data_IF_355752690677
#
_entry.id   IF_355752690677
#
_cell.length_a   1.000
_cell.length_b   1.000
_cell.length_c   1.000
_cell.angle_alpha   90.00
_cell.angle_beta   90.00
_cell.angle_gamma   90.00
#
_symmetry.space_group_name_H-M   'P 1'
#
loop_
_entity.id
_entity.type
_entity.pdbx_description
1 polymer ?
#
# COMPACT_ATOMS: atom_id res chain seq x y z
N UNK A 1 15.12 14.69 2.50
CA UNK A 1 16.33 13.70 2.44
C UNK A 1 15.97 12.32 2.88
N UNK A 2 15.50 11.38 2.81
CA UNK A 2 15.14 10.05 3.43
C UNK A 2 16.59 9.28 3.96
N UNK A 3 16.40 9.02 5.27
CA UNK A 3 17.37 8.30 5.53
C UNK A 3 17.32 6.85 5.74
N UNK A 4 17.91 6.16 5.48
CA UNK A 4 18.47 4.79 4.92
C UNK A 4 18.83 3.96 6.22
N UNK A 5 17.75 3.94 7.24
CA UNK A 5 17.92 2.96 7.89
C UNK A 5 17.98 1.76 7.92
N UNK A 6 19.13 0.53 8.71
CA UNK A 6 19.31 -0.56 8.47
C UNK A 6 18.27 -1.68 8.95
N UNK A 7 18.39 -2.54 8.57
CA UNK A 7 17.21 -3.79 9.18
C UNK A 7 17.10 -3.83 10.49
N UNK A 8 18.10 -3.51 10.84
CA UNK A 8 18.55 -4.07 12.48
C UNK A 8 18.02 -2.47 13.49
N UNK A 9 18.56 -1.30 12.95
CA UNK A 9 17.33 -0.22 13.45
C UNK A 9 16.24 -0.23 12.91
N UNK A 10 15.67 -0.36 11.92
CA UNK A 10 14.53 -1.00 12.05
C UNK A 10 13.52 -1.64 12.29
N UNK A 11 14.45 -3.03 13.14
CA UNK A 11 13.27 -3.27 13.92
C UNK A 11 13.40 -2.87 15.48
N UNK A 12 14.87 -2.70 16.17
CA UNK A 12 14.66 -1.48 17.16
C UNK A 12 13.76 -0.48 17.20
N UNK A 13 13.64 0.09 16.21
CA UNK A 13 12.31 1.11 16.52
C UNK A 13 10.91 0.35 16.68
N UNK A 14 10.50 -0.88 15.66
CA UNK A 14 9.50 -1.60 15.98
C UNK A 14 9.09 -2.37 17.21
N UNK A 15 10.28 -2.60 18.18
CA UNK A 15 10.49 -3.55 19.10
C UNK A 15 10.30 -2.03 20.50
N UNK A 16 10.85 -1.02 20.28
CA UNK A 16 10.96 -0.21 21.56
C UNK A 16 10.01 0.96 20.86
N UNK A 17 9.01 0.99 20.11
CA UNK A 17 7.99 1.80 20.27
C UNK A 17 6.70 1.38 21.49
N UNK A 18 6.81 1.22 22.76
CA UNK A 18 6.61 1.29 23.74
C UNK A 18 5.82 2.30 23.60
N UNK A 19 4.02 1.83 23.65
CA UNK A 19 3.04 3.15 23.85
C UNK A 19 2.94 3.62 24.57
N UNK A 20 3.86 4.67 24.73
CA UNK A 20 4.03 6.01 25.54
C UNK A 20 2.83 6.72 25.44
N UNK A 21 1.49 6.71 25.70
CA UNK A 21 1.14 7.55 26.61
C UNK A 21 -0.22 8.09 25.43
N UNK A 22 -1.09 7.12 25.81
CA UNK A 22 -2.39 8.23 25.29
C UNK A 22 -3.80 7.33 25.16
N UNK A 23 -3.72 6.55 26.10
CA UNK A 23 -5.33 5.25 26.81
C UNK A 23 -5.99 5.71 27.50
N UNK A 24 -7.01 6.54 27.52
CA UNK A 24 -7.74 7.00 28.19
C UNK A 24 -9.24 5.78 28.14
N UNK A 25 -9.49 5.08 28.57
CA UNK A 25 -11.01 4.67 29.18
C UNK A 25 -10.71 3.59 29.95
N UNK A 26 -11.41 3.44 31.44
CA UNK A 26 -12.03 2.53 31.79
C UNK A 26 -11.49 0.80 32.75
N UNK A 27 -11.46 1.02 33.75
CA UNK A 27 -11.39 -0.55 35.02
C UNK A 27 -11.97 -1.53 34.18
N UNK A 28 -11.77 -2.71 34.29
CA UNK A 28 -11.92 -3.36 35.44
C UNK A 28 -11.18 -4.71 34.81
N UNK A 29 -10.42 -5.40 35.74
CA UNK A 29 -9.84 -6.77 35.83
C UNK A 29 -10.93 -8.37 35.55
N UNK A 30 -9.84 -8.81 34.40
CA UNK A 30 -10.27 -10.81 34.43
C UNK A 30 -8.75 -10.79 33.90
N UNK A 31 -8.01 -11.65 34.60
CA UNK A 31 -6.77 -12.85 34.17
C UNK A 31 -7.51 -13.99 33.52
N UNK A 32 -6.78 -14.52 32.21
CA UNK A 32 -6.83 -15.71 31.99
C UNK A 32 -5.82 -16.35 30.97
N UNK A 33 -5.14 -16.89 32.00
CA UNK A 33 -3.71 -17.59 31.43
C UNK A 33 -3.94 -18.47 30.54
N UNK A 34 -3.03 -18.59 29.34
CA UNK A 34 -3.18 -19.47 28.32
C UNK A 34 -1.63 -19.60 27.80
N UNK A 35 -1.27 -20.47 27.62
CA UNK A 35 0.53 -21.28 27.60
C UNK A 35 -0.01 -21.31 25.76
N UNK A 36 1.18 -21.09 24.79
CA UNK A 36 1.45 -22.64 23.90
C UNK A 36 2.53 -21.32 23.06
N UNK A 37 3.46 -22.45 23.11
CA UNK A 37 4.91 -22.21 22.20
C UNK A 37 4.18 -22.71 20.63
N UNK A 38 4.53 -22.21 19.24
CA UNK A 38 4.78 -23.16 18.58
C UNK A 38 5.89 -22.46 17.28
N UNK A 39 7.45 -22.52 17.65
CA UNK A 39 8.40 -22.37 16.24
C UNK A 39 7.81 -23.37 15.21
N UNK A 40 7.82 -23.37 13.75
CA UNK A 40 7.45 -23.80 12.58
C UNK A 40 8.87 -22.71 11.64
N UNK A 41 10.13 -23.26 11.98
CA UNK A 41 10.72 -22.97 10.61
C UNK A 41 10.58 -23.88 9.57
N UNK A 42 10.47 -23.38 8.15
CA UNK A 42 10.98 -23.54 6.61
C UNK A 42 11.44 -22.79 6.05
N UNK A 43 12.41 -23.29 5.44
CA UNK A 43 13.27 -22.54 4.92
C UNK A 43 13.00 -23.08 3.34
N UNK A 44 12.22 -21.70 2.39
CA UNK A 44 11.74 -22.44 0.98
C UNK A 44 12.36 -21.51 0.04
N UNK A 45 13.51 -21.44 -0.19
CA UNK A 45 14.04 -20.83 -1.11
C UNK A 45 13.28 -20.52 -2.78
N UNK A 46 12.45 -19.40 -2.73
CA UNK A 46 11.86 -19.21 -4.30
C UNK A 46 11.99 -17.57 -4.58
N UNK A 47 12.54 -17.56 -5.16
CA UNK A 47 12.91 -16.14 -6.38
C UNK A 47 11.91 -15.85 -6.37
N UNK A 48 11.26 -14.54 -5.40
CA UNK A 48 9.98 -13.84 -5.46
C UNK A 48 10.25 -12.62 -5.87
N UNK A 49 10.78 -12.30 -7.53
CA UNK A 49 10.83 -11.12 -7.83
C UNK A 49 9.73 -10.33 -7.76
N UNK A 50 9.72 -8.92 -6.63
CA UNK A 50 9.07 -7.86 -6.58
C UNK A 50 7.88 -7.91 -6.55
N UNK A 51 6.79 -8.03 -5.32
CA UNK A 51 5.95 -6.99 -5.48
C UNK A 51 4.51 -7.00 -6.24
N UNK A 52 3.88 -8.45 -5.43
CA UNK A 52 2.58 -7.81 -5.33
C UNK A 52 2.42 -7.09 -4.21
N UNK A 53 2.31 -5.46 -4.43
CA UNK A 53 2.03 -4.45 -3.94
C UNK A 53 0.62 -3.96 -4.58
N UNK A 54 -0.54 -5.08 -3.79
CA UNK A 54 -1.98 -4.67 -3.81
C UNK A 54 -2.50 -3.28 -3.08
N UNK A 55 -1.30 -2.54 -3.76
CA UNK A 55 -2.20 -1.35 -3.79
C UNK A 55 -2.95 -1.16 -4.86
N UNK A 56 -4.41 -1.04 -4.62
CA UNK A 56 -5.40 -0.61 -5.73
C UNK A 56 -5.14 0.65 -6.39
N UNK A 57 -4.39 0.38 -7.03
CA UNK A 57 -3.59 1.31 -7.15
C UNK A 57 -5.07 1.92 -8.32
N UNK A 58 -5.30 3.21 -7.83
CA UNK A 58 -6.40 4.19 -8.28
C UNK A 58 -6.37 5.03 -9.72
N UNK A 59 -6.72 4.24 -10.59
CA UNK A 59 -6.22 4.38 -11.93
C UNK A 59 -5.87 5.94 -13.10
N UNK A 60 -4.57 6.33 -12.90
CA UNK A 60 -4.72 7.57 -13.16
C UNK A 60 -4.92 7.55 -14.39
N UNK A 61 -5.18 8.96 -15.08
CA UNK A 61 -5.22 9.29 -16.55
C UNK A 61 -3.66 9.37 -17.14
N UNK A 62 -3.50 8.30 -18.21
CA UNK A 62 -2.71 8.22 -19.05
C UNK A 62 -2.03 9.09 -19.61
N UNK A 63 -2.68 10.48 -20.10
CA UNK A 63 -1.92 11.39 -20.53
C UNK A 63 -2.05 12.53 -19.37
N UNK A 64 -2.62 12.95 -18.44
CA UNK A 64 -1.90 14.11 -17.23
C UNK A 64 -1.55 13.53 -16.14
N UNK A 65 -1.43 12.31 -15.57
CA UNK A 65 -0.91 11.31 -14.88
C UNK A 65 -1.75 12.20 -13.46
N UNK A 66 -2.40 13.44 -13.35
CA UNK A 66 -2.41 13.80 -11.97
C UNK A 66 -3.74 13.85 -11.46
N UNK A 67 -4.72 13.48 -12.60
CA UNK A 67 -6.38 13.36 -12.21
C UNK A 67 -6.50 11.49 -12.11
N UNK A 68 -7.61 11.63 -11.89
CA UNK A 68 -8.40 9.95 -11.23
C UNK A 68 -8.95 9.79 -12.87
N UNK A 69 -8.82 8.47 -13.25
CA UNK A 69 -9.93 8.11 -14.31
C UNK A 69 -10.79 8.18 -14.07
N UNK A 70 -11.99 8.84 -15.27
CA UNK A 70 -13.59 8.77 -15.17
C UNK A 70 -14.23 7.83 -16.23
N UNK A 71 -13.09 7.54 -17.49
CA UNK A 71 -13.77 6.72 -18.93
C UNK A 71 -12.43 6.34 -19.87
N UNK A 72 -12.53 5.34 -20.35
CA UNK A 72 -11.50 4.81 -21.36
C UNK A 72 -11.90 5.49 -22.62
N UNK A 73 -11.15 5.65 -23.40
CA UNK A 73 -11.22 6.63 -24.75
C UNK A 73 -11.51 5.52 -25.88
N UNK A 74 -12.91 5.61 -26.52
CA UNK A 74 -13.44 4.41 -27.37
C UNK A 74 -12.82 4.13 -28.40
N UNK A 75 -11.37 4.71 -29.02
CA UNK A 75 -10.49 4.56 -30.22
C UNK A 75 -9.32 3.71 -29.78
N UNK A 76 -9.16 4.34 -28.50
CA UNK A 76 -7.67 3.27 -28.24
C UNK A 76 -7.58 3.08 -27.06
N UNK A 77 -8.72 2.74 -26.10
CA UNK A 77 -8.54 1.70 -24.75
C UNK A 77 -8.05 2.31 -23.77
N UNK A 78 -7.34 3.47 -24.02
CA UNK A 78 -6.60 4.43 -22.74
C UNK A 78 -7.11 5.09 -21.64
N UNK A 79 -6.64 5.00 -20.73
CA UNK A 79 -7.79 5.30 -19.39
C UNK A 79 -7.83 6.78 -19.51
N UNK A 80 -8.43 7.73 -18.80
CA UNK A 80 -8.88 9.00 -19.33
C UNK A 80 -9.64 9.81 -18.15
N UNK A 81 -9.18 10.73 -17.96
CA UNK A 81 -10.04 12.00 -16.75
C UNK A 81 -11.20 12.42 -17.57
N UNK A 82 -11.90 13.08 -16.91
CA UNK A 82 -13.20 13.72 -17.40
C UNK A 82 -12.84 14.74 -18.22
N UNK A 83 -11.50 15.41 -18.42
CA UNK A 83 -11.67 16.43 -19.35
C UNK A 83 -10.81 16.07 -20.62
N UNK A 84 -10.32 14.86 -20.61
CA UNK A 84 -9.67 14.08 -21.55
C UNK A 84 -10.47 13.09 -22.22
N UNK A 85 -12.27 13.24 -21.97
CA UNK A 85 -12.93 12.31 -22.39
C UNK A 85 -14.12 13.20 -22.83
N UNK A 86 -13.99 14.50 -22.47
CA UNK A 86 -14.67 15.52 -23.32
C UNK A 86 -14.13 15.60 -24.92
N UNK A 87 -12.56 15.85 -24.47
CA UNK A 87 -11.66 15.99 -25.88
C UNK A 87 -11.52 15.01 -26.64
N UNK A 88 -11.66 14.25 -27.60
CA UNK A 88 -11.28 13.09 -28.32
C UNK A 88 -9.16 13.25 -28.01
N UNK A 89 -9.46 11.96 -27.34
CA UNK A 89 -8.17 11.79 -26.67
C UNK A 89 -6.60 12.35 -28.10
N UNK A 90 -5.80 13.02 -27.85
CA UNK A 90 -5.17 13.61 -28.75
C UNK A 90 -4.48 12.31 -29.98
N UNK A 91 -4.49 11.32 -29.22
CA UNK A 91 -3.60 10.32 -30.60
C UNK A 91 -4.79 9.51 -31.49
N UNK A 92 -6.59 10.35 -31.53
CA UNK A 92 -6.90 9.89 -31.78
C UNK A 92 -7.57 10.79 -32.17
N UNK A 93 -6.96 11.81 -32.66
CA UNK A 93 -7.84 13.10 -33.33
C UNK A 93 -7.48 12.64 -34.87
N UNK A 94 -6.24 12.12 -35.15
CA UNK A 94 -5.90 11.56 -36.44
C UNK A 94 -6.72 10.51 -36.79
#
# INVERSE_FOLDING_TARGET
MARHYSTQEALDIIMHSDCEDGSSSSSVDSEVDTEEASESTEDASEVGTDQLDERKSRRQCDFCMDRRVCSTCCKCGKFICKDHSLSICSPCST
#
